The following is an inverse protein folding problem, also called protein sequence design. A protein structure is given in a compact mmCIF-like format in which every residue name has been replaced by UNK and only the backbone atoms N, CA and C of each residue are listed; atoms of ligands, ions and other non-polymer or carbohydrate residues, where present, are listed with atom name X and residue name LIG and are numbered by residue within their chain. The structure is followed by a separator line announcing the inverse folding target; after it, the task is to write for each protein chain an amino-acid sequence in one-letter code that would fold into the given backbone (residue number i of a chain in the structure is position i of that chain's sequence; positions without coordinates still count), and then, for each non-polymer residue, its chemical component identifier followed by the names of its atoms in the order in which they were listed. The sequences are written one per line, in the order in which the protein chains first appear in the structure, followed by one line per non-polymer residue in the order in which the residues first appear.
data_IF_138799651466
#
_entry.id   IF_138799651466
#
_cell.length_a   1.000
_cell.length_b   1.000
_cell.length_c   1.000
_cell.angle_alpha   90.00
_cell.angle_beta   90.00
_cell.angle_gamma   90.00
#
_symmetry.space_group_name_H-M   'P 1'
#
loop_
_entity.id
_entity.type
_entity.pdbx_description
1 polymer ?
#
# COMPACT_ATOMS: atom_id res chain seq x y z
N UNK A 1 -15.58 3.05 -16.05
CA UNK A 1 -15.91 2.26 -14.05
C UNK A 1 -15.25 3.75 -13.22
N UNK A 2 -17.03 3.71 -12.66
CA UNK A 2 -16.96 4.78 -11.77
C UNK A 2 -15.76 4.67 -10.36
N UNK A 3 -15.22 5.49 -9.91
CA UNK A 3 -14.61 5.06 -9.09
C UNK A 3 -14.23 6.10 -7.78
N UNK A 4 -14.39 6.00 -6.14
CA UNK A 4 -14.03 6.48 -5.51
C UNK A 4 -13.15 6.43 -4.79
N UNK A 5 -12.30 7.19 -4.08
CA UNK A 5 -10.86 7.06 -3.25
C UNK A 5 -11.71 7.88 -2.03
N UNK A 6 -11.55 7.29 -0.92
CA UNK A 6 -11.99 7.35 0.50
C UNK A 6 -11.31 7.17 1.69
N UNK A 7 -10.73 7.30 2.64
CA UNK A 7 -10.25 7.15 3.72
C UNK A 7 -10.81 5.87 4.58
N UNK A 8 -10.18 4.68 4.73
CA UNK A 8 -10.63 3.64 5.38
C UNK A 8 -11.59 3.81 6.70
N UNK A 9 -12.34 3.29 7.41
CA UNK A 9 -12.82 2.75 8.60
C UNK A 9 -12.38 1.77 9.00
N UNK A 10 -12.79 0.97 10.40
CA UNK A 10 -12.22 -0.12 10.82
C UNK A 10 -13.91 -1.40 10.34
N UNK A 11 -15.30 -0.34 9.72
CA UNK A 11 -15.52 -1.41 9.35
C UNK A 11 -15.20 -1.73 7.95
N UNK A 12 -14.09 -1.16 7.16
CA UNK A 12 -13.43 -1.63 6.13
C UNK A 12 -12.53 -2.62 6.11
N UNK A 13 -12.06 -3.32 7.69
CA UNK A 13 -10.91 -4.02 8.00
C UNK A 13 -11.44 -5.70 7.02
N UNK A 14 -12.72 -5.97 7.05
CA UNK A 14 -12.81 -7.50 6.63
C UNK A 14 -12.57 -7.57 5.35
N UNK A 15 -13.45 -6.01 4.37
CA UNK A 15 -13.09 -6.36 3.26
C UNK A 15 -11.91 -6.41 2.59
N UNK A 16 -11.42 -5.71 3.34
CA UNK A 16 -9.35 -5.14 3.23
C UNK A 16 -8.59 -6.40 2.94
N UNK A 17 -9.03 -7.39 4.63
CA UNK A 17 -8.15 -8.51 4.57
C UNK A 17 -8.45 -9.26 3.48
N UNK A 18 -10.31 -9.38 2.78
CA UNK A 18 -10.23 -9.93 2.14
C UNK A 18 -9.71 -10.12 0.58
N UNK A 19 -9.47 -8.36 0.24
CA UNK A 19 -8.62 -8.09 -0.60
C UNK A 19 -7.44 -8.29 -0.88
N UNK A 20 -6.39 -8.38 0.18
CA UNK A 20 -5.38 -8.32 0.26
C UNK A 20 -4.81 -9.93 0.03
N UNK A 21 -5.77 -10.70 0.89
CA UNK A 21 -5.23 -12.30 0.81
C UNK A 21 -5.75 -12.78 -0.34
N UNK A 22 -6.45 -12.09 -1.15
CA UNK A 22 -7.09 -12.78 -2.91
C UNK A 22 -5.86 -12.33 -3.61
N UNK A 23 -5.42 -11.14 -3.69
CA UNK A 23 -4.10 -10.87 -3.92
C UNK A 23 -2.93 -11.30 -4.04
N UNK A 24 -2.43 -11.48 -2.93
CA UNK A 24 -1.34 -12.36 -2.30
C UNK A 24 -1.67 -13.81 -2.69
N UNK A 25 -2.65 -14.26 -2.96
CA UNK A 25 -2.90 -16.16 -3.15
C UNK A 25 -2.63 -16.09 -4.91
N UNK A 26 -3.17 -14.68 -5.44
CA UNK A 26 -3.11 -14.72 -6.90
C UNK A 26 -1.56 -14.94 -7.33
N UNK A 27 -0.67 -14.45 -6.21
CA UNK A 27 0.76 -14.21 -7.05
C UNK A 27 1.41 -15.14 -5.90
N UNK A 28 0.88 -16.33 -5.19
CA UNK A 28 0.95 -17.29 -4.24
C UNK A 28 2.20 -16.86 -3.27
N UNK A 29 1.73 -15.94 -2.85
CA UNK A 29 2.16 -15.47 -1.40
C UNK A 29 1.21 -15.72 -0.39
N UNK A 30 2.30 -15.83 0.96
CA UNK A 30 1.16 -16.19 2.27
C UNK A 30 0.51 -14.98 2.72
N UNK A 31 -0.56 -14.79 3.21
CA UNK A 31 -1.20 -13.70 4.10
C UNK A 31 -0.69 -14.48 5.70
N UNK A 32 -0.36 -13.44 6.35
CA UNK A 32 0.36 -13.41 7.82
C UNK A 32 -0.41 -12.54 8.72
N UNK A 33 -1.75 -12.72 9.14
CA UNK A 33 -2.34 -12.48 10.05
C UNK A 33 -1.67 -12.10 11.51
N UNK A 34 -0.39 -12.55 11.95
CA UNK A 34 -0.01 -12.55 13.42
C UNK A 34 1.44 -11.75 13.58
N UNK A 35 1.91 -11.04 12.00
CA UNK A 35 2.86 -10.40 11.48
C UNK A 35 2.83 -9.23 10.72
N UNK A 36 3.20 -9.73 9.19
CA UNK A 36 2.69 -8.70 8.04
C UNK A 36 1.64 -8.12 8.09
N UNK A 37 0.64 -8.72 8.09
CA UNK A 37 -0.64 -8.26 7.45
C UNK A 37 -1.56 -7.89 9.20
N UNK A 38 -1.32 -8.13 10.31
CA UNK A 38 -1.64 -8.15 11.62
C UNK A 38 -2.17 -6.24 11.45
N UNK A 39 -1.81 -5.27 10.87
CA UNK A 39 -1.91 -3.94 11.06
C UNK A 39 -3.73 -3.50 10.23
N UNK A 40 -3.93 -5.00 9.50
CA UNK A 40 -5.47 -4.80 8.99
C UNK A 40 -6.38 -5.04 9.82
N UNK A 41 -6.20 -5.52 10.95
CA UNK A 41 -7.31 -5.62 12.29
C UNK A 41 -7.47 -4.14 12.90
N UNK A 42 -6.38 -3.41 12.57
CA UNK A 42 -6.89 -2.03 13.56
C UNK A 42 -6.36 -0.83 12.35
N UNK A 43 -7.37 -0.88 11.16
CA UNK A 43 -6.81 0.05 10.02
C UNK A 43 -6.47 1.74 10.80
N UNK A 44 -7.58 1.82 11.71
CA UNK A 44 -7.60 3.45 12.36
C UNK A 44 -6.50 3.60 13.07
N UNK A 45 -6.53 2.70 13.95
CA UNK A 45 -5.49 2.53 14.95
C UNK A 45 -4.19 2.49 14.70
N UNK A 46 -3.63 1.94 13.82
CA UNK A 46 -1.99 1.67 12.68
C UNK A 46 -2.19 2.66 12.57
N UNK A 47 -2.44 3.14 11.13
CA UNK A 47 -2.40 4.18 10.14
C UNK A 47 -2.73 5.49 10.39
N UNK A 48 -4.33 5.54 11.21
CA UNK A 48 -5.06 6.82 11.02
C UNK A 48 -4.41 7.60 12.51
N UNK A 49 -4.62 7.10 13.14
CA UNK A 49 -4.66 7.77 14.81
C UNK A 49 -3.00 7.49 15.49
N UNK A 50 -2.28 7.33 14.10
CA UNK A 50 -0.70 6.93 14.18
C UNK A 50 0.05 8.03 13.67
N UNK A 51 -0.70 8.79 12.79
CA UNK A 51 -0.29 9.88 12.10
C UNK A 51 0.14 9.80 10.51
N UNK A 52 -0.80 8.37 9.93
CA UNK A 52 -0.53 8.27 8.75
C UNK A 52 -2.02 8.31 7.91
N UNK A 53 -2.18 7.21 6.99
CA UNK A 53 -3.45 7.45 6.09
C UNK A 53 -3.55 5.83 5.29
N UNK A 54 -4.85 5.55 5.46
CA UNK A 54 -5.42 4.21 5.07
C UNK A 54 -6.38 4.57 4.07
N UNK A 55 -6.38 4.31 2.42
CA UNK A 55 -7.22 4.65 1.54
C UNK A 55 -8.11 3.46 1.38
N UNK A 56 -9.07 3.48 0.77
CA UNK A 56 -9.58 2.37 -0.09
C UNK A 56 -10.14 2.93 -1.01
N UNK A 57 -10.42 2.33 -2.91
CA UNK A 57 -10.59 2.72 -3.95
C UNK A 57 -11.89 1.59 -3.77
N UNK A 58 -13.37 2.02 -4.36
CA UNK A 58 -14.56 1.68 -4.36
C UNK A 58 -15.48 2.08 -5.39
N UNK A 59 -15.78 1.12 -5.99
CA UNK A 59 -16.93 1.44 -6.86
C UNK A 59 -18.21 1.65 -6.81
N UNK A 60 -19.17 1.95 -7.50
CA UNK A 60 -20.55 2.72 -7.23
C UNK A 60 -21.43 1.97 -5.63
N UNK A 61 -21.55 0.53 -5.96
CA UNK A 61 -21.92 -0.55 -5.12
C UNK A 61 -21.02 -0.29 -3.21
N UNK A 62 -20.18 0.16 -3.42
CA UNK A 62 -19.23 -0.24 -2.37
C UNK A 62 -18.56 -1.13 -2.11
N UNK A 63 -18.31 -1.91 -2.95
CA UNK A 63 -17.54 -2.96 -3.53
C UNK A 63 -15.89 -2.13 -3.39
N UNK A 64 -15.00 -2.69 -2.42
CA UNK A 64 -13.74 -2.57 -2.49
C UNK A 64 -12.38 -3.04 -3.38
N UNK A 65 -12.36 -2.21 -4.22
CA UNK A 65 -11.74 -2.77 -5.19
C UNK A 65 -10.00 -2.80 -5.40
N UNK A 66 -9.51 -1.83 -4.61
CA UNK A 66 -7.50 -1.30 -4.30
C UNK A 66 -8.15 -0.79 -2.30
N UNK A 67 -6.58 -0.94 -2.59
CA UNK A 67 -5.83 -0.25 -1.16
C UNK A 67 -4.81 0.33 -1.63
N UNK A 68 -4.24 1.21 -0.25
CA UNK A 68 -2.92 1.45 0.15
C UNK A 68 -2.97 1.94 1.38
N UNK A 69 -1.87 2.20 2.11
CA UNK A 69 -1.85 3.04 3.01
C UNK A 69 -0.37 3.84 3.42
N UNK A 70 0.06 4.74 4.06
CA UNK A 70 1.21 5.04 4.63
C UNK A 70 1.33 5.12 6.39
N UNK A 71 2.34 4.44 6.24
CA UNK A 71 2.87 4.31 7.57
C UNK A 71 3.80 4.97 8.18
N UNK A 72 3.71 6.13 9.70
CA UNK A 72 4.79 6.92 10.01
C UNK A 72 6.08 5.93 10.68
N UNK A 73 7.28 5.68 9.96
CA UNK A 73 8.64 5.02 10.40
C UNK A 73 9.08 5.90 11.60
N UNK A 74 9.00 7.37 11.33
CA UNK A 74 9.57 7.72 12.46
C UNK A 74 8.87 9.33 11.72
N UNK A 75 9.32 10.64 12.56
CA UNK A 75 9.44 11.71 12.10
C UNK A 75 9.12 12.35 10.48
N UNK A 76 10.52 11.68 9.70
CA UNK A 76 10.37 12.09 8.82
C UNK A 76 10.30 11.27 7.40
N UNK A 77 10.47 10.10 7.83
CA UNK A 77 10.28 8.81 6.93
C UNK A 77 8.78 8.13 7.42
N UNK A 78 8.09 7.51 6.25
CA UNK A 78 6.97 7.18 6.12
C UNK A 78 7.20 5.84 5.22
N UNK A 79 6.17 4.92 5.50
CA UNK A 79 6.30 3.30 4.43
C UNK A 79 4.80 3.75 3.63
N UNK A 80 5.06 3.13 2.10
CA UNK A 80 4.10 2.98 1.28
C UNK A 80 3.26 1.07 1.71
N UNK A 81 2.22 1.02 2.29
CA UNK A 81 2.41 -0.23 2.69
C UNK A 81 0.34 -0.72 1.79
N UNK A 82 0.35 -1.86 1.76
CA UNK A 82 -0.51 -2.59 1.36
C UNK A 82 -1.44 -2.05 0.10
N UNK A 83 -0.54 -1.99 -0.94
CA UNK A 83 -0.56 -1.20 -2.05
C UNK A 83 -1.14 -2.35 -3.28
N UNK A 84 -2.29 -2.78 -2.98
CA UNK A 84 -3.26 -3.88 -3.81
C UNK A 84 -4.06 -3.39 -4.57
N UNK A 85 -4.30 -4.01 -5.90
CA UNK A 85 -5.49 -3.89 -6.76
C UNK A 85 -6.04 -5.10 -7.22
N UNK A 86 -7.47 -4.98 -6.88
CA UNK A 86 -8.12 -6.03 -8.07
C UNK A 86 -7.53 -6.38 -9.57
N UNK A 87 -7.46 -8.00 -10.33
CA UNK A 87 -7.61 -8.01 -11.50
C UNK A 87 -8.16 -6.39 -12.48
N UNK A 88 -9.39 -6.18 -12.12
CA UNK A 88 -9.88 -5.74 -12.51
C UNK A 88 -10.27 -4.16 -13.00
N UNK A 89 -9.32 -3.70 -12.30
CA UNK A 89 -8.85 -2.12 -12.26
C UNK A 89 -7.70 -1.86 -12.55
N UNK A 90 -6.82 -3.11 -12.74
CA UNK A 90 -5.46 -2.66 -13.21
C UNK A 90 -5.15 -2.29 -14.79
N UNK A 91 -4.13 -1.49 -15.22
CA UNK A 91 -3.77 -1.01 -16.33
C UNK A 91 -4.81 -0.21 -16.96
N UNK A 92 -5.33 0.55 -15.60
CA UNK A 92 -5.92 2.15 -16.19
C UNK A 92 -5.02 3.10 -15.61
N UNK A 93 -4.02 3.15 -15.28
CA UNK A 93 -3.11 4.39 -14.40
C UNK A 93 -3.48 4.24 -13.25
N UNK A 94 -4.15 3.65 -12.72
CA UNK A 94 -4.65 3.45 -10.78
C UNK A 94 -3.23 3.80 -10.05
N UNK A 95 -2.38 2.92 -9.97
CA UNK A 95 -0.80 2.96 -10.01
C UNK A 95 -0.35 4.19 -9.95
N UNK A 96 0.01 4.80 -10.78
CA UNK A 96 0.35 5.89 -11.10
C UNK A 96 -0.37 6.94 -10.21
N UNK A 97 -1.51 7.15 -10.71
CA UNK A 97 -2.55 7.87 -9.96
C UNK A 97 -2.64 7.92 -7.90
N UNK A 98 -2.26 6.63 -8.08
CA UNK A 98 -2.40 6.55 -6.22
C UNK A 98 -1.21 7.04 -5.48
N UNK A 99 0.05 6.28 -6.17
CA UNK A 99 1.93 6.88 -6.23
C UNK A 99 1.72 8.67 -6.12
N UNK A 100 0.86 9.43 -7.15
CA UNK A 100 0.79 10.82 -6.91
C UNK A 100 0.31 10.90 -5.48
N UNK A 101 -1.08 10.40 -5.14
CA UNK A 101 -1.53 10.27 -3.99
C UNK A 101 -1.02 10.88 -2.74
N UNK A 102 0.05 9.42 -2.39
CA UNK A 102 0.93 8.80 -1.73
C UNK A 102 1.73 10.30 -1.34
N UNK A 103 2.03 10.38 -2.40
CA UNK A 103 3.31 12.06 -2.38
C UNK A 103 3.00 13.04 -1.79
N UNK A 104 1.60 13.53 -2.10
CA UNK A 104 0.77 14.67 -1.40
C UNK A 104 0.35 14.49 -0.30
N UNK A 105 -0.31 13.43 -0.29
CA UNK A 105 -0.18 13.32 1.71
C UNK A 105 0.81 13.26 2.24
N UNK A 106 1.69 12.38 2.09
CA UNK A 106 3.17 12.43 2.45
C UNK A 106 4.25 13.54 2.56
N UNK A 107 3.76 14.59 1.81
CA UNK A 107 4.24 16.15 1.96
C UNK A 107 3.37 16.93 2.92
N UNK A 108 2.45 16.74 2.53
CA UNK A 108 1.46 17.43 3.71
C UNK A 108 1.71 17.06 5.16
N UNK A 109 2.03 15.72 5.86
CA UNK A 109 1.90 15.05 6.68
C UNK A 109 3.53 15.47 7.05
N UNK A 110 4.49 16.04 6.25
CA UNK A 110 5.09 16.51 6.75
C UNK A 110 6.51 15.97 6.78
N UNK A 111 6.73 14.39 5.86
CA UNK A 111 7.44 13.23 5.46
C UNK A 111 8.49 13.95 4.93
N UNK A 112 9.45 13.38 4.43
CA UNK A 112 11.12 14.05 3.47
C UNK A 112 11.25 12.68 2.75
N UNK A 113 10.58 11.63 3.11
CA UNK A 113 11.15 10.25 2.39
C UNK A 113 9.65 9.52 2.52
N UNK A 114 9.68 8.75 1.21
CA UNK A 114 8.44 7.49 1.17
C UNK A 114 9.28 6.17 1.02
N UNK A 115 9.52 5.01 2.01
CA UNK A 115 10.06 4.08 1.67
C UNK A 115 9.14 3.17 1.37
N UNK A 116 9.16 1.76 0.61
CA UNK A 116 8.31 0.33 0.87
C UNK A 116 9.29 -0.65 0.43
N UNK A 117 8.67 -1.75 0.93
CA UNK A 117 9.43 -3.48 0.49
C UNK A 117 8.30 -3.86 -0.02
N UNK A 118 8.87 -4.97 -1.06
CA UNK A 118 8.35 -5.51 -2.14
C UNK A 118 8.82 -6.74 -2.09
N UNK A 119 8.32 -8.15 -3.20
CA UNK A 119 9.09 -9.03 -3.25
C UNK A 119 9.16 -9.12 -4.96
N UNK A 120 10.14 -9.50 -5.54
CA UNK A 120 10.60 -9.52 -7.02
C UNK A 120 9.58 -10.52 -7.86
N UNK A 121 8.43 -10.84 -7.25
CA UNK A 121 7.29 -11.76 -8.41
C UNK A 121 6.61 -10.43 -8.55
N UNK A 122 6.43 -9.33 -7.81
CA UNK A 122 5.65 -8.40 -7.88
C UNK A 122 6.26 -6.96 -8.97
N UNK A 123 6.30 -8.28 -10.19
CA UNK A 123 6.91 -7.34 -11.46
C UNK A 123 6.29 -6.18 -11.77
N UNK A 124 5.20 -6.10 -12.17
CA UNK A 124 4.38 -4.90 -12.71
C UNK A 124 4.17 -3.77 -11.63
N UNK A 125 4.21 -4.10 -10.68
CA UNK A 125 4.91 -3.23 -8.84
C UNK A 125 6.09 -2.67 -9.03
N UNK A 126 6.61 -3.45 -9.00
CA UNK A 126 8.24 -2.68 -9.41
C UNK A 126 8.64 -2.04 -10.31
N UNK A 127 8.22 -2.17 -11.42
CA UNK A 127 8.19 -1.10 -12.81
C UNK A 127 7.46 -0.11 -12.55
N UNK A 128 6.57 -0.13 -11.80
CA UNK A 128 5.97 0.85 -11.73
C UNK A 128 6.25 1.78 -10.43
N UNK A 129 6.90 1.44 -9.11
CA UNK A 129 7.75 2.49 -8.82
C UNK A 129 9.50 2.91 -9.38
N UNK A 130 9.69 2.19 -9.57
CA UNK A 130 11.07 2.35 -10.17
C UNK A 130 10.78 3.59 -11.65
N UNK A 131 9.48 3.47 -12.46
CA UNK A 131 9.28 4.47 -13.50
C UNK A 131 8.87 5.89 -12.70
N UNK A 132 8.64 5.56 -11.56
CA UNK A 132 7.35 6.86 -10.55
C UNK A 132 8.44 7.66 -10.16
N UNK A 133 9.86 7.11 -10.04
CA UNK A 133 10.70 7.41 -9.59
C UNK A 133 11.93 7.17 -7.81
N UNK A 134 10.87 5.86 -7.47
CA UNK A 134 11.65 5.41 -6.36
C UNK A 134 12.81 4.22 -7.01
N UNK A 135 14.11 4.47 -6.30
CA UNK A 135 15.22 4.07 -6.28
C UNK A 135 15.80 3.03 -5.05
N UNK A 136 16.23 1.93 -5.39
CA UNK A 136 16.83 0.40 -4.38
C UNK A 136 17.67 1.35 -3.07
N UNK A 137 17.09 0.75 -2.26
CA UNK A 137 17.89 0.86 -0.51
C UNK A 137 18.19 -0.92 -0.79
N UNK A 138 19.26 -0.39 0.45
CA UNK A 138 20.54 -1.88 0.60
C UNK A 138 18.72 -2.06 1.64
N UNK A 139 19.30 -3.72 1.54
CA UNK A 139 18.20 -4.77 2.55
C UNK A 139 19.01 -5.41 3.61
N UNK A 140 18.77 -5.12 4.89
CA UNK A 140 19.40 -6.02 6.15
C UNK A 140 18.33 -7.33 6.57
N UNK A 141 16.96 -7.39 5.88
CA UNK A 141 16.41 -8.93 6.36
C UNK A 141 15.69 -8.79 5.04
N UNK A 142 15.43 -10.44 4.49
CA UNK A 142 14.58 -10.88 3.63
C UNK A 142 13.48 -12.15 4.37
N UNK A 143 12.23 -12.25 3.62
CA UNK A 143 11.50 -13.06 4.22
C UNK A 143 10.54 -13.36 2.78
N UNK A 144 9.87 -13.99 2.98
CA UNK A 144 8.83 -15.11 1.96
C UNK A 144 8.03 -13.13 1.45
N UNK A 145 8.01 -12.47 2.00
CA UNK A 145 7.08 -11.58 1.23
C UNK A 145 7.68 -10.22 1.10
N UNK A 146 9.24 -10.03 1.47
CA UNK A 146 9.88 -8.92 1.04
C UNK A 146 11.46 -9.49 0.95
N UNK A 147 12.00 -9.38 -0.65
CA UNK A 147 13.06 -9.57 -1.08
C UNK A 147 13.89 -8.22 -1.79
N UNK A 148 13.17 -6.93 -1.87
CA UNK A 148 13.17 -5.43 -2.19
C UNK A 148 13.12 -4.34 -1.34
N UNK A 149 13.83 -3.41 -1.10
CA UNK A 149 13.51 -2.26 -0.84
C UNK A 149 13.52 -0.91 -1.51
N UNK A 150 12.72 0.02 -1.54
CA UNK A 150 12.93 1.26 -2.75
C UNK A 150 12.79 2.53 -1.36
N UNK A 151 13.17 3.77 -2.02
CA UNK A 151 12.87 4.83 -1.39
C UNK A 151 12.69 5.86 -2.22
N UNK A 152 11.98 6.98 -2.20
CA UNK A 152 11.81 8.52 -2.49
C UNK A 152 11.53 9.14 -2.13
N UNK A 153 12.90 10.43 -2.21
CA UNK A 153 12.58 11.76 -1.62
C UNK A 153 11.99 12.38 -2.28
N UNK A 154 10.80 13.22 -1.21
CA UNK A 154 10.08 13.98 -1.50
C UNK A 154 10.44 15.24 -1.97
#
# INVERSE_FOLDING_TARGET
MEIVIREATNDDCDDVIHLVSGVLAEFQLPYEPESTDADLADIERIYIQAGGIFEVIEDKSGRILGTYGLFPLNDINCELRKMYFLPEIRGMGLGHEILERAVKYARRLGFKTIQLETISVLERAIHLYTRFGFVPMTMDHRNARVDQRFTLRL
#
